data_IF_040621528846
#
_entry.id   IF_040621528846
#
_cell.length_a   1.000
_cell.length_b   1.000
_cell.length_c   1.000
_cell.angle_alpha   90.00
_cell.angle_beta   90.00
_cell.angle_gamma   90.00
#
_symmetry.space_group_name_H-M   'P 1'
#
loop_
_entity.id
_entity.type
_entity.pdbx_description
1 polymer ?
#
# COMPACT_ATOMS: atom_id res chain seq x y z
N UNK A 1 -1.75 -24.17 -1.39
CA UNK A 1 -2.75 -23.60 -1.79
C UNK A 1 -2.66 -22.90 -2.96
N UNK A 2 -3.57 -22.89 -4.64
CA UNK A 2 -2.98 -22.45 -5.68
C UNK A 2 -3.28 -20.45 -5.32
N UNK A 3 -2.50 -19.65 -6.26
CA UNK A 3 -2.67 -18.34 -6.14
C UNK A 3 -4.05 -18.09 -5.90
N UNK A 4 -4.57 -17.09 -5.46
CA UNK A 4 -5.96 -16.79 -5.17
C UNK A 4 -6.58 -15.25 -5.66
N UNK A 5 -7.31 -14.80 -6.17
CA UNK A 5 -8.23 -13.39 -6.24
C UNK A 5 -8.18 -12.45 -4.84
N UNK A 6 -7.92 -11.68 -4.59
CA UNK A 6 -8.46 -10.54 -4.21
C UNK A 6 -9.70 -9.92 -3.05
N UNK A 7 -10.43 -10.41 -4.40
CA UNK A 7 -12.22 -10.39 -4.59
C UNK A 7 -12.51 -11.36 -3.15
N UNK A 8 -12.65 -12.30 -2.79
CA UNK A 8 -13.09 -13.38 -1.83
C UNK A 8 -12.22 -12.96 -0.71
N UNK A 9 -11.28 -12.93 -0.79
CA UNK A 9 -10.30 -12.47 0.72
C UNK A 9 -10.47 -10.89 0.99
N UNK A 10 -10.93 -10.05 0.26
CA UNK A 10 -11.13 -8.78 0.61
C UNK A 10 -12.54 -8.56 1.51
N UNK A 11 -13.23 -9.35 0.56
CA UNK A 11 -14.72 -9.37 1.14
C UNK A 11 -14.93 -10.06 2.59
N UNK A 12 -13.89 -11.50 2.76
CA UNK A 12 -14.03 -12.02 4.14
C UNK A 12 -13.57 -10.97 4.89
N UNK A 13 -12.28 -10.23 5.03
CA UNK A 13 -11.81 -9.80 5.60
C UNK A 13 -12.49 -8.35 6.52
N UNK A 14 -13.10 -7.76 5.05
CA UNK A 14 -14.25 -6.69 5.62
C UNK A 14 -15.43 -7.46 6.06
N UNK A 15 -16.19 -8.39 6.12
CA UNK A 15 -17.36 -8.90 6.45
C UNK A 15 -16.70 -8.97 8.42
N UNK A 16 -15.54 -9.99 8.27
CA UNK A 16 -14.80 -10.34 9.43
C UNK A 16 -13.86 -9.26 10.42
N UNK A 17 -14.15 -7.79 10.12
CA UNK A 17 -13.52 -6.95 10.67
C UNK A 17 -11.96 -6.79 11.40
N UNK A 18 -11.23 -7.38 10.10
CA UNK A 18 -9.74 -7.36 10.63
C UNK A 18 -9.29 -7.23 8.44
N UNK A 19 -8.15 -6.93 8.64
CA UNK A 19 -7.28 -6.44 7.42
C UNK A 19 -6.03 -7.60 6.70
N UNK A 20 -5.73 -7.68 5.75
CA UNK A 20 -5.21 -8.46 5.39
C UNK A 20 -4.02 -7.70 4.65
N UNK A 21 -3.03 -8.13 5.06
CA UNK A 21 -1.37 -7.31 4.68
C UNK A 21 -1.26 -7.66 3.47
N UNK A 22 -0.78 -6.44 2.34
CA UNK A 22 -0.28 -6.60 1.36
C UNK A 22 1.15 -5.73 1.41
N UNK A 23 2.40 -6.55 1.05
CA UNK A 23 3.75 -6.56 1.24
C UNK A 23 4.03 -6.28 -0.17
N UNK A 24 5.12 -5.42 -0.14
CA UNK A 24 5.63 -5.49 -1.94
C UNK A 24 7.21 -5.87 -1.40
N UNK A 25 7.54 -7.13 -2.64
CA UNK A 25 8.03 -8.15 -3.04
C UNK A 25 9.42 -7.74 -4.04
N UNK A 26 10.41 -7.62 -4.24
CA UNK A 26 11.21 -7.41 -5.03
C UNK A 26 12.15 -8.58 -5.73
N UNK A 27 12.49 -9.70 -5.06
CA UNK A 27 13.49 -10.65 -4.80
C UNK A 27 12.78 -11.78 -4.59
N UNK A 28 13.74 -13.01 -4.76
CA UNK A 28 13.62 -14.05 -3.66
C UNK A 28 13.45 -14.14 -2.47
N UNK A 29 14.51 -13.35 -1.81
CA UNK A 29 14.28 -13.38 -0.43
C UNK A 29 13.12 -12.67 0.55
N UNK A 30 12.35 -11.44 -0.13
CA UNK A 30 11.40 -10.72 0.26
C UNK A 30 10.36 -11.25 -0.01
N UNK A 31 9.95 -12.32 -0.95
CA UNK A 31 9.15 -13.09 -1.13
C UNK A 31 9.20 -14.18 -0.09
N UNK A 32 10.15 -15.08 0.05
CA UNK A 32 10.25 -15.98 1.03
C UNK A 32 10.42 -15.77 2.38
N UNK A 33 10.46 -14.39 2.78
CA UNK A 33 10.09 -13.93 4.53
C UNK A 33 8.33 -13.73 4.41
N UNK A 34 8.01 -13.07 3.56
CA UNK A 34 6.59 -12.54 3.48
C UNK A 34 5.74 -14.18 3.06
N UNK A 35 6.18 -15.04 2.17
CA UNK A 35 5.56 -16.43 2.36
C UNK A 35 5.60 -17.57 3.64
N UNK A 36 7.12 -17.15 4.21
CA UNK A 36 6.31 -17.98 5.72
C UNK A 36 6.19 -17.25 6.85
N UNK A 37 6.02 -16.20 7.02
CA UNK A 37 5.51 -15.65 7.90
C UNK A 37 3.80 -15.35 7.60
N UNK A 38 3.93 -15.90 6.93
CA UNK A 38 1.64 -16.11 6.14
C UNK A 38 1.38 -17.17 6.54
N UNK A 39 2.27 -18.66 6.33
CA UNK A 39 2.03 -19.76 7.01
C UNK A 39 2.29 -20.16 8.15
N UNK A 40 3.45 -19.61 8.80
CA UNK A 40 3.43 -19.68 10.46
C UNK A 40 2.10 -18.84 11.01
N UNK A 41 1.72 -17.72 10.96
CA UNK A 41 0.45 -17.11 11.35
C UNK A 41 -0.68 -17.57 10.60
N UNK A 42 -0.19 -18.62 9.81
CA UNK A 42 -2.06 -19.28 9.05
C UNK A 42 -3.27 -18.14 8.02
N UNK A 43 -2.47 -16.87 7.94
CA UNK A 43 -2.88 -16.12 7.35
C UNK A 43 -3.14 -16.31 6.08
N UNK A 44 -4.24 -15.07 4.93
CA UNK A 44 -3.90 -14.52 3.98
C UNK A 44 -3.14 -14.08 3.47
N UNK A 45 -2.56 -13.69 2.40
CA UNK A 45 -1.89 -12.61 2.21
C UNK A 45 -1.88 -12.19 0.79
N UNK A 46 -1.51 -11.06 0.64
CA UNK A 46 -1.30 -9.90 -0.97
C UNK A 46 0.17 -9.31 -1.02
N UNK A 47 0.79 -10.23 -2.38
CA UNK A 47 2.07 -9.70 -2.58
C UNK A 47 1.88 -9.49 -3.47
N UNK A 48 2.66 -7.84 -3.17
CA UNK A 48 2.39 -6.50 -4.40
C UNK A 48 3.95 -6.20 -5.01
N UNK A 49 3.60 -6.31 -6.40
CA UNK A 49 4.42 -5.66 -6.98
C UNK A 49 4.30 -4.12 -7.64
N UNK A 50 5.15 -2.86 -7.07
CA UNK A 50 4.82 -1.92 -8.01
C UNK A 50 5.88 -1.61 -9.11
N UNK A 51 5.47 -0.71 -9.94
CA UNK A 51 5.76 -0.52 -11.11
C UNK A 51 7.78 -0.58 -11.45
N UNK A 52 8.01 0.02 -9.89
CA UNK A 52 9.60 -0.35 -9.72
C UNK A 52 10.27 -1.47 -9.76
N UNK A 53 9.57 -2.50 -8.75
CA UNK A 53 9.75 -3.63 -8.45
C UNK A 53 9.68 -4.31 -9.88
N UNK A 54 8.94 -4.20 -10.63
CA UNK A 54 8.69 -4.80 -12.14
C UNK A 54 10.04 -4.37 -12.87
N UNK A 55 9.85 -3.09 -12.98
CA UNK A 55 11.54 -2.71 -13.35
C UNK A 55 12.76 -3.19 -13.33
N UNK A 56 12.66 -3.10 -12.14
CA UNK A 56 14.11 -4.08 -11.39
C UNK A 56 14.13 -5.81 -11.93
N UNK A 57 13.50 -6.30 -11.44
CA UNK A 57 13.06 -7.17 -11.25
C UNK A 57 12.66 -8.40 -12.98
N UNK A 58 12.28 -7.48 -13.84
CA UNK A 58 11.68 -7.98 -14.82
C UNK A 58 10.32 -8.98 -14.34
N UNK A 59 9.15 -8.30 -15.32
CA UNK A 59 7.39 -8.53 -15.08
C UNK A 59 7.73 -9.92 -15.02
N UNK A 60 8.11 -11.04 -15.84
CA UNK A 60 8.02 -12.34 -16.16
C UNK A 60 8.74 -12.79 -15.29
N UNK A 61 9.94 -12.57 -14.56
CA UNK A 61 10.65 -13.14 -13.49
C UNK A 61 10.07 -13.04 -11.66
N UNK A 62 9.67 -11.80 -11.73
CA UNK A 62 9.12 -11.79 -10.82
C UNK A 62 7.51 -11.64 -10.94
N UNK A 63 6.45 -12.17 -11.57
CA UNK A 63 5.41 -12.68 -11.13
C UNK A 63 5.57 -14.38 -11.10
N UNK A 64 6.62 -14.86 -12.15
CA UNK A 64 6.58 -16.31 -12.13
C UNK A 64 7.26 -16.66 -10.67
N UNK A 65 7.92 -15.90 -9.51
CA UNK A 65 8.82 -16.21 -8.86
C UNK A 65 7.10 -16.30 -7.90
N UNK A 66 6.92 -14.99 -7.58
CA UNK A 66 5.23 -15.52 -6.69
C UNK A 66 4.66 -16.61 -7.01
N UNK A 67 3.94 -16.77 -8.17
CA UNK A 67 3.26 -17.37 -9.01
C UNK A 67 3.98 -19.25 -8.40
N UNK A 68 5.26 -19.44 -8.16
CA UNK A 68 5.59 -20.71 -7.51
C UNK A 68 5.51 -20.71 -6.07
N UNK A 69 6.09 -19.95 -5.64
CA UNK A 69 5.65 -19.30 -3.85
C UNK A 69 4.53 -19.83 -3.42
N UNK A 70 2.85 -19.07 -4.11
CA UNK A 70 2.58 -19.31 -4.16
C UNK A 70 1.69 -21.08 -4.46
N UNK A 71 2.17 -21.57 -5.19
CA UNK A 71 1.26 -23.04 -5.73
C UNK A 71 2.20 -23.85 -4.50
N UNK A 72 3.27 -23.79 -3.98
CA UNK A 72 3.61 -24.17 -2.56
C UNK A 72 3.09 -23.96 -1.28
N UNK A 73 2.61 -22.76 -1.23
CA UNK A 73 2.42 -21.86 -0.10
C UNK A 73 1.38 -23.36 0.62
N UNK A 74 0.83 -23.16 1.95
CA UNK A 74 -0.21 -23.89 2.75
C UNK A 74 -1.23 -22.52 3.03
N UNK A 75 -1.52 -21.59 2.69
CA UNK A 75 -1.98 -20.49 2.42
C UNK A 75 -2.64 -19.59 1.76
N UNK A 76 -3.86 -18.89 1.33
CA UNK A 76 -4.31 -17.94 0.24
C UNK A 76 -3.23 -17.02 0.21
N UNK A 77 -2.44 -17.12 -1.41
CA UNK A 77 -1.34 -15.87 -1.91
C UNK A 77 -2.56 -15.23 -3.11
N UNK A 78 -2.67 -13.96 -2.95
CA UNK A 78 -2.43 -12.90 -4.02
C UNK A 78 -1.67 -12.30 -4.68
N UNK A 79 -1.30 -12.62 -6.20
CA UNK A 79 -0.45 -11.51 -6.83
C UNK A 79 -0.97 -9.95 -6.84
N UNK A 80 -0.55 -9.09 -6.74
CA UNK A 80 -1.56 -8.04 -7.18
C UNK A 80 -0.17 -6.97 -7.76
N UNK A 81 -0.96 -5.99 -8.43
CA UNK A 81 -0.16 -4.86 -9.27
C UNK A 81 -0.27 -3.45 -8.37
N UNK A 82 0.83 -2.73 -7.75
CA UNK A 82 0.59 -1.76 -6.74
C UNK A 82 0.89 -0.67 -7.70
N UNK A 83 -0.08 0.40 -7.70
CA UNK A 83 0.06 1.54 -8.26
C UNK A 83 0.18 1.15 -10.07
N UNK A 84 -1.15 0.59 -10.60
CA UNK A 84 -0.80 0.52 -11.55
C UNK A 84 -1.36 1.52 -12.66
N UNK A 85 -0.78 2.94 -12.47
CA UNK A 85 -0.88 3.97 -13.45
C UNK A 85 -1.20 4.40 -14.88
N UNK A 86 -0.78 3.14 -15.84
CA UNK A 86 -1.28 3.10 -16.85
C UNK A 86 -2.06 1.96 -17.50
N UNK A 87 -3.21 2.10 -18.49
CA UNK A 87 -3.36 1.01 -19.19
C UNK A 87 -2.30 -0.44 -19.72
N UNK A 88 -1.14 0.28 -20.37
CA UNK A 88 -0.61 -1.11 -20.75
C UNK A 88 0.39 -1.79 -19.79
N UNK A 89 0.62 -1.01 -18.28
CA UNK A 89 1.05 -1.96 -17.29
C UNK A 89 0.48 -2.98 -16.94
N UNK A 90 -1.27 -2.99 -16.79
CA UNK A 90 -2.44 -3.21 -16.46
C UNK A 90 -2.25 -4.51 -17.39
N UNK A 91 -2.43 -4.15 -18.43
CA UNK A 91 -2.44 -5.44 -19.60
C UNK A 91 -1.75 -6.18 -19.39
N UNK A 92 -0.44 -5.80 -18.82
CA UNK A 92 0.60 -6.80 -19.25
C UNK A 92 0.72 -7.23 -17.82
N UNK A 93 0.13 -6.74 -17.04
CA UNK A 93 0.15 -7.54 -15.45
C UNK A 93 -1.05 -8.51 -15.48
N UNK A 94 -2.34 -8.34 -16.33
CA UNK A 94 -3.39 -9.32 -16.46
C UNK A 94 -2.89 -10.66 -17.18
N UNK A 95 -1.93 -10.63 -18.53
CA UNK A 95 -1.33 -11.00 -19.17
C UNK A 95 -0.26 -12.25 -18.54
N UNK A 96 0.28 -11.58 -17.76
CA UNK A 96 1.66 -12.16 -16.84
C UNK A 96 0.71 -12.54 -15.49
N UNK A 97 -0.49 -13.08 -15.67
CA UNK A 97 -1.90 -13.57 -14.72
C UNK A 97 -1.95 -13.01 -12.77
N UNK A 98 -1.32 -12.11 -12.74
CA UNK A 98 -1.94 -11.27 -11.48
C UNK A 98 -3.43 -11.57 -11.12
N UNK A 99 -3.50 -11.66 -10.10
CA UNK A 99 -4.95 -12.01 -9.49
C UNK A 99 -5.95 -11.00 -8.98
N UNK A 100 -4.90 -9.66 -8.98
CA UNK A 100 -5.61 -8.97 -8.39
C UNK A 100 -4.44 -7.54 -8.91
N UNK A 101 -5.55 -6.23 -9.36
CA UNK A 101 -4.68 -5.06 -9.70
C UNK A 101 -5.05 -4.00 -9.05
N UNK A 102 -4.52 -2.50 -9.25
CA UNK A 102 -4.87 -1.49 -8.79
C UNK A 102 -4.66 -0.24 -9.72
N UNK A 103 -5.90 0.33 -9.98
CA UNK A 103 -5.29 1.76 -10.95
C UNK A 103 -5.17 2.71 -9.93
N UNK A 104 -3.69 3.68 -10.59
CA UNK A 104 -3.65 4.96 -10.11
C UNK A 104 -4.04 6.26 -10.93
N UNK A 105 -5.29 6.63 -10.83
CA UNK A 105 -5.81 7.26 -12.06
C UNK A 105 -5.17 9.11 -11.81
N UNK A 106 -5.04 9.10 -10.02
CA UNK A 106 -4.43 10.16 -9.76
C UNK A 106 -3.18 10.37 -10.15
N UNK A 107 -2.08 9.60 -9.51
CA UNK A 107 -1.04 9.85 -9.68
C UNK A 107 -0.92 10.05 -11.31
N UNK A 108 -1.26 9.18 -12.48
CA UNK A 108 -1.37 9.17 -13.65
C UNK A 108 -1.29 10.85 -14.31
N UNK A 109 -2.30 11.68 -13.67
CA UNK A 109 -2.63 12.62 -13.98
C UNK A 109 -1.54 13.74 -13.95
N UNK A 110 -1.23 13.46 -12.37
CA UNK A 110 -0.41 14.16 -11.66
C UNK A 110 0.78 14.36 -12.82
N UNK A 111 1.37 12.90 -13.20
CA UNK A 111 2.79 12.72 -14.47
C UNK A 111 2.55 13.19 -15.23
N UNK A 112 1.60 13.41 -16.14
CA UNK A 112 1.18 14.33 -17.48
C UNK A 112 0.96 15.75 -17.38
N UNK A 113 0.84 16.57 -16.14
CA UNK A 113 0.67 17.56 -15.49
C UNK A 113 2.24 17.71 -15.26
N UNK A 114 3.05 17.04 -14.71
CA UNK A 114 4.72 17.29 -14.92
C UNK A 114 5.36 17.23 -16.33
N UNK A 115 5.27 16.30 -16.71
CA UNK A 115 5.85 16.09 -17.97
C UNK A 115 5.10 17.03 -19.26
N UNK A 116 4.08 17.87 -19.25
CA UNK A 116 3.76 19.30 -19.90
C UNK A 116 4.61 20.37 -19.41
N UNK A 117 4.99 20.55 -18.33
CA UNK A 117 5.86 21.43 -17.70
C UNK A 117 7.26 21.60 -17.68
N UNK A 118 7.59 20.13 -18.69
CA UNK A 118 9.24 20.35 -18.54
C UNK A 118 9.92 19.96 -17.34
N UNK A 119 9.10 19.31 -16.68
CA UNK A 119 9.97 18.85 -15.56
C UNK A 119 10.01 19.85 -14.19
N UNK A 120 9.62 20.64 -14.61
CA UNK A 120 9.08 21.71 -13.21
C UNK A 120 8.49 21.17 -11.77
N UNK A 121 8.78 21.12 -11.13
CA UNK A 121 8.27 20.51 -10.03
C UNK A 121 6.54 21.84 -9.93
N UNK A 122 5.41 20.17 -9.21
CA UNK A 122 4.14 21.35 -8.76
C UNK A 122 4.51 21.58 -7.94
N UNK A 123 3.71 23.16 -7.39
CA UNK A 123 3.64 23.55 -6.48
C UNK A 123 2.58 23.21 -5.22
N UNK A 124 2.82 22.98 -3.83
CA UNK A 124 1.58 22.53 -3.02
C UNK A 124 -0.33 22.14 -3.54
N UNK A 125 -0.33 23.85 -3.92
CA UNK A 125 -1.58 24.49 -4.44
C UNK A 125 -1.72 23.90 -5.81
N UNK A 126 -1.06 23.78 -6.62
CA UNK A 126 -1.06 22.56 -8.13
C UNK A 126 -1.24 21.90 -8.08
N UNK A 127 -0.89 20.77 -6.82
CA UNK A 127 -1.20 19.40 -6.88
C UNK A 127 -2.32 19.09 -6.18
N UNK A 128 -2.95 19.93 -4.89
CA UNK A 128 -4.13 20.02 -4.41
C UNK A 128 -5.10 20.42 -5.77
N UNK A 129 -5.15 21.40 -6.67
CA UNK A 129 -6.35 21.92 -7.33
C UNK A 129 -6.31 20.72 -8.31
N UNK A 130 -5.49 19.99 -8.63
CA UNK A 130 -5.48 18.95 -9.55
C UNK A 130 -5.95 17.49 -9.25
N UNK A 131 -5.84 17.32 -7.98
CA UNK A 131 -6.47 16.25 -7.24
C UNK A 131 -7.83 16.30 -7.14
N UNK A 132 -7.87 17.88 -6.41
CA UNK A 132 -9.87 17.78 -5.73
C UNK A 132 -10.52 18.36 -6.83
N UNK A 133 -10.36 18.65 -7.79
CA UNK A 133 -11.23 18.93 -9.16
C UNK A 133 -11.90 18.15 -9.65
N UNK A 134 -13.33 18.53 -10.07
CA UNK A 134 -13.94 17.69 -11.14
C UNK A 134 -13.42 16.63 -12.13
N UNK A 135 -12.45 17.74 -12.49
CA UNK A 135 -12.13 17.14 -13.68
C UNK A 135 -11.12 15.62 -13.82
N UNK A 136 -10.41 16.08 -12.49
CA UNK A 136 -9.71 14.77 -12.21
C UNK A 136 -10.57 14.03 -11.87
N UNK A 137 -11.27 14.26 -11.26
CA UNK A 137 -12.66 12.97 -10.72
C UNK A 137 -12.66 12.34 -11.67
N UNK A 138 -13.25 12.95 -12.38
CA UNK A 138 -13.71 12.56 -14.20
C UNK A 138 -12.41 11.56 -14.98
N UNK A 139 -11.47 12.26 -14.88
CA UNK A 139 -10.55 11.31 -15.24
C UNK A 139 -9.99 10.57 -15.20
N UNK A 140 -10.06 10.04 -13.42
CA UNK A 140 -9.83 8.69 -12.62
C UNK A 140 -10.62 7.67 -13.11
N UNK A 141 -12.15 8.37 -12.61
CA UNK A 141 -13.39 7.57 -13.13
C UNK A 141 -13.41 7.04 -14.57
N UNK A 142 -12.74 7.61 -15.86
CA UNK A 142 -12.69 7.56 -16.73
C UNK A 142 -11.55 6.10 -17.12
N UNK A 143 -10.62 6.43 -16.23
CA UNK A 143 -9.37 5.41 -16.09
C UNK A 143 -9.60 4.07 -15.95
N UNK A 144 -10.06 4.17 -14.46
CA UNK A 144 -10.43 2.99 -13.19
C UNK A 144 -11.25 2.23 -14.15
N UNK A 145 -12.75 3.18 -14.75
CA UNK A 145 -13.33 1.86 -15.60
C UNK A 145 -13.42 0.82 -16.53
N UNK A 146 -12.38 1.68 -17.50
CA UNK A 146 -11.60 1.32 -18.45
C UNK A 146 -10.94 0.05 -18.20
N UNK A 147 -10.14 0.12 -16.81
CA UNK A 147 -9.35 -1.35 -16.20
C UNK A 147 -10.16 -1.86 -15.86
N UNK A 148 -11.06 -1.40 -15.12
CA UNK A 148 -12.26 -2.99 -14.36
C UNK A 148 -12.90 -3.08 -15.45
N UNK A 149 -13.36 -2.80 -16.88
CA UNK A 149 -13.97 -3.30 -17.92
C UNK A 149 -12.87 -4.71 -18.12
N UNK A 150 -11.64 -4.51 -18.17
CA UNK A 150 -10.76 -5.31 -19.14
C UNK A 150 -10.53 -6.21 -17.92
N UNK A 151 -10.08 -6.02 -17.00
CA UNK A 151 -9.62 -6.95 -15.55
C UNK A 151 -11.11 -7.83 -15.18
N UNK A 152 -12.34 -7.28 -15.26
CA UNK A 152 -13.20 -8.00 -14.76
C UNK A 152 -13.48 -8.99 -16.01
N UNK A 153 -13.79 -8.39 -17.12
CA UNK A 153 -13.69 -9.84 -17.97
C UNK A 153 -12.59 -11.20 -18.47
N UNK A 154 -11.57 -10.88 -17.50
CA UNK A 154 -10.75 -11.98 -16.98
C UNK A 154 -10.78 -12.39 -15.87
N UNK A 155 -11.74 -11.68 -15.14
CA UNK A 155 -11.82 -12.24 -13.55
C UNK A 155 -10.88 -12.03 -12.14
N UNK A 156 -10.53 -10.67 -12.85
CA UNK A 156 -9.40 -10.70 -11.92
C UNK A 156 -10.22 -8.78 -11.23
N UNK A 157 -10.64 -8.43 -9.92
CA UNK A 157 -10.44 -7.46 -9.03
C UNK A 157 -9.78 -6.52 -9.50
N UNK A 158 -10.48 -5.16 -8.93
CA UNK A 158 -9.45 -3.87 -9.19
C UNK A 158 -9.68 -3.07 -7.73
N UNK A 159 -8.23 -2.82 -7.73
CA UNK A 159 -8.78 -1.73 -6.38
C UNK A 159 -8.24 -0.47 -7.29
N UNK A 160 -8.63 0.93 -6.91
CA UNK A 160 -8.49 1.72 -7.41
C UNK A 160 -8.16 2.97 -5.73
N UNK A 161 -7.85 4.10 -6.52
CA UNK A 161 -7.49 5.30 -5.31
C UNK A 161 -7.54 6.28 -5.40
N UNK A 162 -8.28 7.43 -4.31
CA UNK A 162 -9.26 8.57 -4.07
C UNK A 162 -8.71 9.07 -3.39
N UNK A 163 -8.03 10.63 -3.61
CA UNK A 163 -7.84 11.65 -2.88
C UNK A 163 -6.17 11.20 -3.66
N UNK A 164 -5.36 12.03 -2.98
CA UNK A 164 -3.54 11.92 -3.13
C UNK A 164 -3.07 11.68 -1.76
N UNK A 165 -2.66 10.47 -1.81
CA UNK A 165 -1.56 9.99 -0.36
C UNK A 165 -0.21 10.29 -1.10
N UNK A 166 0.69 11.47 -0.60
CA UNK A 166 1.58 12.38 -0.70
C UNK A 166 2.96 11.31 -1.06
N UNK A 167 3.29 11.40 -1.53
CA UNK A 167 5.40 10.85 -0.99
C UNK A 167 5.63 11.88 0.01
N UNK A 168 7.16 11.37 0.12
CA UNK A 168 8.14 12.06 0.87
C UNK A 168 8.65 13.37 -0.96
N UNK A 169 8.55 12.91 -1.71
CA UNK A 169 9.11 13.94 -2.76
C UNK A 169 8.06 14.93 -3.13
N UNK A 170 6.70 15.23 -2.80
CA UNK A 170 5.69 16.17 -3.06
C UNK A 170 5.84 17.13 -2.19
N UNK A 171 6.19 16.54 -0.82
CA UNK A 171 6.57 17.87 0.37
C UNK A 171 7.92 18.43 -0.41
N UNK A 172 9.15 17.31 -0.45
CA UNK A 172 10.50 18.27 -1.01
C UNK A 172 9.92 19.19 -2.14
N UNK A 173 9.09 19.11 -3.42
CA UNK A 173 8.72 19.86 -4.46
C UNK A 173 8.00 20.84 -3.80
N UNK A 174 7.32 20.79 -3.27
CA UNK A 174 6.22 21.68 -2.31
C UNK A 174 7.17 22.62 -1.42
N UNK A 175 8.47 22.32 -0.99
CA UNK A 175 9.66 23.08 -0.88
C UNK A 175 9.25 23.15 1.25
N UNK A 176 8.70 21.87 1.15
CA UNK A 176 8.52 21.67 2.45
C UNK A 176 9.50 20.29 3.18
N UNK A 177 10.33 20.69 4.05
CA UNK A 177 11.58 19.88 4.51
C UNK A 177 11.00 18.82 5.52
N UNK A 178 11.09 17.07 5.29
CA UNK A 178 10.65 16.14 6.07
C UNK A 178 12.13 15.46 6.33
N UNK A 179 12.37 15.27 7.47
CA UNK A 179 13.47 14.62 8.19
C UNK A 179 12.84 13.49 8.95
N UNK A 180 13.61 12.72 8.44
CA UNK A 180 13.46 11.31 9.10
C UNK A 180 13.58 11.67 10.34
N UNK A 181 12.65 10.36 11.07
CA UNK A 181 12.71 10.44 12.84
C UNK A 181 12.47 11.40 13.75
N UNK A 182 11.68 12.94 12.85
CA UNK A 182 11.25 13.95 13.43
C UNK A 182 9.54 14.14 13.32
N UNK A 183 9.15 14.86 14.01
CA UNK A 183 7.83 15.12 14.18
C UNK A 183 7.41 15.91 12.67
N UNK A 184 6.20 15.76 12.39
CA UNK A 184 6.08 15.74 10.97
C UNK A 184 5.53 17.33 10.93
N UNK A 185 6.23 18.12 10.04
CA UNK A 185 6.00 19.72 9.84
C UNK A 185 4.26 20.13 10.02
N UNK A 186 4.06 21.24 10.83
CA UNK A 186 2.71 21.56 10.63
C UNK A 186 2.50 21.49 9.10
N UNK A 187 3.08 22.75 7.64
CA UNK A 187 3.20 22.98 6.80
C UNK A 187 2.66 21.13 6.09
N UNK A 188 3.47 20.35 6.12
CA UNK A 188 2.81 18.98 5.86
C UNK A 188 2.25 18.12 6.41
N UNK A 189 1.22 18.40 7.51
CA UNK A 189 0.16 17.96 8.04
C UNK A 189 -1.28 18.79 7.19
N UNK A 190 -1.16 20.42 7.39
CA UNK A 190 -1.88 21.02 6.46
C UNK A 190 -2.20 20.30 4.79
N UNK A 191 -0.96 20.27 4.21
CA UNK A 191 -0.57 20.15 2.94
C UNK A 191 -1.59 18.38 2.42
N UNK A 192 -1.42 17.26 3.57
CA UNK A 192 -2.07 16.66 3.60
C UNK A 192 -3.06 16.03 4.07
N UNK A 193 -3.62 17.16 4.86
CA UNK A 193 -5.39 17.53 4.81
C UNK A 193 -6.04 17.76 3.53
N UNK A 194 -5.73 18.82 2.97
CA UNK A 194 -5.94 19.29 1.46
C UNK A 194 -6.33 17.99 0.63
N UNK A 195 -5.28 16.95 0.94
CA UNK A 195 -5.29 15.72 -0.01
C UNK A 195 -6.47 14.68 -0.18
N UNK A 196 -6.76 14.83 1.08
CA UNK A 196 -7.63 13.75 1.61
C UNK A 196 -8.65 13.14 0.37
N UNK A 197 -9.35 12.30 0.71
CA UNK A 197 -10.53 11.50 0.05
C UNK A 197 -11.89 12.49 0.22
N UNK A 198 -12.34 13.13 -0.62
CA UNK A 198 -14.15 13.57 0.08
C UNK A 198 -15.05 12.06 0.04
N UNK A 199 -15.70 12.46 1.08
CA UNK A 199 -16.51 11.51 1.42
C UNK A 199 -17.44 10.98 0.44
N UNK A 200 -18.24 11.59 0.44
CA UNK A 200 -19.39 12.21 -1.21
C UNK A 200 -18.96 11.59 -2.66
N UNK A 201 -17.72 11.93 -2.95
CA UNK A 201 -17.12 11.65 -3.89
C UNK A 201 -16.66 10.26 -3.71
N UNK A 202 -16.18 9.57 -2.67
CA UNK A 202 -16.02 8.00 -2.44
C UNK A 202 -16.99 7.25 -3.02
N UNK A 203 -18.49 7.46 -2.61
CA UNK A 203 -19.49 6.72 -2.95
C UNK A 203 -19.48 7.02 -4.28
N UNK A 204 -19.68 8.16 -4.79
CA UNK A 204 -19.97 8.21 -6.11
C UNK A 204 -19.00 7.25 -7.27
N UNK A 205 -17.83 7.54 -6.63
CA UNK A 205 -16.46 7.02 -7.30
C UNK A 205 -16.46 5.26 -7.24
N UNK A 206 -16.91 4.82 -6.13
CA UNK A 206 -17.08 3.28 -5.84
C UNK A 206 -18.36 2.87 -6.69
N UNK A 207 -19.40 3.22 -6.64
CA UNK A 207 -20.56 3.14 -7.18
C UNK A 207 -20.26 3.15 -9.32
N UNK A 208 -19.92 4.28 -10.09
CA UNK A 208 -19.69 4.33 -11.40
C UNK A 208 -18.52 3.57 -11.59
N UNK A 209 -17.45 3.57 -11.13
CA UNK A 209 -16.03 2.85 -11.58
C UNK A 209 -16.07 1.20 -11.73
N UNK A 210 -17.08 0.41 -11.08
CA UNK A 210 -17.56 -0.54 -10.30
C UNK A 210 -15.78 -1.25 -10.10
N UNK A 211 -15.15 -0.56 -9.24
CA UNK A 211 -13.73 -1.14 -8.60
C UNK A 211 -14.66 -1.85 -7.54
N UNK A 212 -13.65 -3.20 -7.19
CA UNK A 212 -13.82 -3.98 -5.98
C UNK A 212 -13.36 -3.40 -4.69
N UNK A 213 -12.27 -2.59 -4.26
CA UNK A 213 -11.91 -2.28 -2.99
C UNK A 213 -11.36 -0.68 -3.52
N UNK A 214 -11.29 0.20 -2.22
CA UNK A 214 -11.13 1.89 -2.64
C UNK A 214 -9.65 2.56 -1.63
N UNK A 215 -8.75 2.28 -2.05
CA UNK A 215 -7.92 3.07 -1.02
C UNK A 215 -8.17 4.63 -1.26
N UNK A 216 -7.86 5.52 -0.05
CA UNK A 216 -8.37 6.52 0.52
C UNK A 216 -7.14 7.22 1.00
N UNK A 217 -6.95 8.44 0.93
CA UNK A 217 -6.32 9.50 1.46
C UNK A 217 -6.59 9.99 2.64
N UNK A 218 -6.41 9.39 4.11
CA UNK A 218 -6.98 9.99 5.40
C UNK A 218 -5.95 10.67 6.34
N UNK A 219 -4.51 10.72 6.03
CA UNK A 219 -3.66 11.03 6.67
C UNK A 219 -2.22 9.98 6.76
N UNK A 220 -2.62 9.30 5.84
CA UNK A 220 -1.00 8.41 5.74
C UNK A 220 -0.15 8.79 4.39
N UNK A 221 1.42 8.42 4.37
CA UNK A 221 2.42 8.84 3.60
C UNK A 221 3.13 7.99 3.10
N UNK A 222 3.29 7.92 1.83
CA UNK A 222 4.43 6.71 0.80
C UNK A 222 5.74 7.87 1.53
N UNK A 223 7.04 6.17 1.51
CA UNK A 223 8.17 6.18 1.72
C UNK A 223 8.73 6.89 3.56
N UNK A 224 7.57 6.97 3.95
CA UNK A 224 8.28 7.27 5.62
C UNK A 224 8.63 5.87 6.72
N UNK A 225 9.86 6.32 7.29
CA UNK A 225 10.74 4.79 7.58
C UNK A 225 10.19 5.11 8.97
N UNK A 226 9.69 5.66 9.61
CA UNK A 226 9.43 5.44 11.51
C UNK A 226 8.00 6.03 11.19
N UNK A 227 7.58 5.40 12.33
CA UNK A 227 6.02 5.85 12.47
C UNK A 227 5.92 7.41 13.04
N UNK A 228 5.49 8.37 12.86
CA UNK A 228 5.66 9.80 13.84
C UNK A 228 4.40 10.49 13.22
N UNK A 229 3.51 9.90 12.57
CA UNK A 229 1.67 10.53 12.40
C UNK A 229 0.24 9.66 12.67
N UNK A 230 -0.47 10.17 13.42
CA UNK A 230 -1.63 9.65 13.16
C UNK A 230 -2.45 9.49 12.14
N UNK A 231 -3.22 8.71 12.08
CA UNK A 231 -4.72 8.80 11.00
C UNK A 231 -5.43 9.76 11.06
N UNK A 232 -6.55 10.26 10.40
CA UNK A 232 -7.97 11.07 10.66
C UNK A 232 -9.12 9.65 10.47
N UNK A 233 -9.27 9.16 11.89
CA UNK A 233 -9.65 8.18 11.83
C UNK A 233 -11.06 8.22 11.54
N UNK A 234 -11.93 9.89 12.18
CA UNK A 234 -12.83 10.34 12.42
C UNK A 234 -13.71 10.45 10.75
N UNK A 235 -12.59 10.45 9.74
CA UNK A 235 -12.78 11.41 8.30
C UNK A 235 -12.71 9.97 7.84
N UNK A 236 -11.99 8.76 7.93
CA UNK A 236 -11.94 7.18 7.33
C UNK A 236 -13.03 6.92 7.53
N UNK A 237 -13.96 6.69 8.93
CA UNK A 237 -15.55 6.19 9.70
C UNK A 237 -16.39 6.54 8.48
N UNK A 238 -16.19 7.75 8.34
CA UNK A 238 -17.42 9.08 7.45
C UNK A 238 -17.43 8.34 6.05
N UNK A 239 -16.16 8.40 5.41
CA UNK A 239 -16.18 7.50 4.02
C UNK A 239 -16.58 5.68 4.02
N UNK A 240 -15.93 4.95 5.20
CA UNK A 240 -16.62 3.93 5.49
C UNK A 240 -18.50 3.39 5.48
N UNK A 241 -18.61 4.22 5.88
CA UNK A 241 -20.28 4.62 6.02
C UNK A 241 -20.90 4.95 4.91
N UNK A 242 -20.21 5.31 4.00
CA UNK A 242 -20.59 5.82 2.89
C UNK A 242 -20.42 4.67 1.56
N UNK A 243 -19.44 4.07 1.84
CA UNK A 243 -18.74 3.19 0.87
C UNK A 243 -18.87 1.80 0.89
N UNK A 244 -19.17 1.19 -0.06
CA UNK A 244 -19.84 -0.07 0.57
C UNK A 244 -18.98 -1.23 -0.04
N UNK A 245 -18.00 -0.56 -0.56
CA UNK A 245 -16.58 -1.75 -0.78
C UNK A 245 -15.65 -1.81 0.54
N UNK A 246 -14.30 -2.41 0.51
CA UNK A 246 -13.33 -2.89 1.04
C UNK A 246 -12.55 -1.58 1.03
N UNK A 247 -11.94 -0.92 2.13
CA UNK A 247 -11.26 0.19 2.05
C UNK A 247 -9.67 -0.35 2.15
N UNK A 248 -8.95 0.41 1.52
CA UNK A 248 -7.09 0.10 1.75
C UNK A 248 -6.71 1.40 2.47
N UNK A 249 -6.06 1.04 2.63
CA UNK A 249 -4.64 1.91 3.67
C UNK A 249 -3.48 1.86 2.93
N UNK A 250 -2.81 2.71 2.34
CA UNK A 250 -1.56 3.05 1.31
C UNK A 250 -0.38 4.07 2.46
N UNK A 251 0.53 4.10 2.45
CA UNK A 251 1.96 4.58 2.62
C UNK A 251 1.44 4.16 4.39
N UNK A 252 1.23 3.17 4.48
CA UNK A 252 1.09 2.58 6.08
C UNK A 252 2.46 2.26 7.02
N UNK A 253 3.38 2.38 6.21
CA UNK A 253 5.22 2.56 6.94
C UNK A 253 5.18 3.94 7.62
N UNK A 254 5.07 4.55 7.43
CA UNK A 254 5.27 5.85 8.81
C UNK A 254 3.79 6.24 9.57
N UNK A 255 3.11 5.38 9.55
CA UNK A 255 1.36 5.46 10.39
C UNK A 255 1.85 5.08 11.98
N UNK A 256 1.37 5.62 12.97
CA UNK A 256 0.64 4.99 14.24
C UNK A 256 0.33 3.71 14.36
N UNK A 257 1.03 2.22 14.61
CA UNK A 257 0.72 1.11 14.79
C UNK A 257 -0.47 0.68 15.57
N UNK A 258 -0.39 1.04 16.68
CA UNK A 258 -1.47 1.63 17.94
C UNK A 258 -1.50 2.21 18.75
N UNK A 259 -2.33 2.95 19.38
CA UNK A 259 -2.42 4.02 20.58
C UNK A 259 -1.28 3.93 21.59
N UNK A 260 -1.00 2.64 21.74
CA UNK A 260 0.46 2.31 22.82
C UNK A 260 1.50 3.18 22.02
N UNK A 261 1.67 3.02 21.04
CA UNK A 261 3.17 3.51 20.06
C UNK A 261 2.99 5.30 20.25
N UNK A 262 1.64 5.41 20.30
CA UNK A 262 1.30 6.98 20.63
C UNK A 262 1.95 7.72 21.72
N UNK A 263 1.53 7.13 22.88
CA UNK A 263 2.13 7.35 23.94
C UNK A 263 3.45 7.16 24.31
N UNK A 264 4.63 5.76 23.65
CA UNK A 264 5.76 5.67 24.29
C UNK A 264 6.49 6.93 23.15
N UNK A 265 6.28 7.71 22.08
CA UNK A 265 6.27 8.92 21.33
C UNK A 265 5.82 9.81 22.00
N UNK A 266 5.30 9.99 22.93
CA UNK A 266 4.87 11.36 23.70
C UNK A 266 3.69 12.15 23.08
N UNK A 267 3.11 10.79 22.67
CA UNK A 267 1.78 11.79 21.15
C UNK A 267 0.58 11.91 21.45
N UNK A 268 0.01 12.68 21.49
CA UNK A 268 -1.47 13.39 22.41
C UNK A 268 -2.15 13.15 21.10
N UNK A 269 -3.04 11.92 21.11
CA UNK A 269 -4.18 11.82 20.22
C UNK A 269 -5.67 12.38 20.03
N UNK A 270 -6.07 13.17 19.38
CA UNK A 270 -7.47 13.74 19.44
C UNK A 270 -8.53 12.35 19.08
N UNK A 271 -9.83 13.28 19.61
CA UNK A 271 -10.96 12.15 19.39
C UNK A 271 -10.75 11.70 17.95
N UNK A 272 -10.49 12.41 16.83
CA UNK A 272 -10.77 12.25 15.70
C UNK A 272 -9.71 11.77 15.05
N UNK A 273 -7.94 11.31 15.74
CA UNK A 273 -7.13 10.52 15.51
C UNK A 273 -6.67 9.33 15.64
N UNK A 274 -6.14 8.58 14.97
CA UNK A 274 -5.50 6.96 15.89
C UNK A 274 -4.89 6.45 14.85
N UNK A 275 -4.69 4.94 15.19
CA UNK A 275 -3.69 3.95 14.28
C UNK A 275 -4.03 3.18 13.23
N UNK A 276 -3.12 2.65 12.72
CA UNK A 276 -3.61 1.40 11.69
C UNK A 276 -4.94 0.69 12.31
N UNK A 277 -4.57 0.33 14.07
CA UNK A 277 -5.23 -0.78 14.59
C UNK A 277 -6.64 -0.34 14.75
N UNK A 278 -6.56 1.53 14.58
CA UNK A 278 -8.15 2.17 15.10
C UNK A 278 -8.25 1.85 13.37
N UNK A 279 -8.01 2.07 12.17
CA UNK A 279 -8.49 2.28 11.11
C UNK A 279 -8.84 0.90 10.35
N UNK A 280 -8.14 -0.82 10.69
CA UNK A 280 -8.64 -1.68 10.62
C UNK A 280 -10.07 -2.02 11.41
N UNK A 281 -10.19 -1.08 12.96
CA UNK A 281 -11.49 -1.40 13.23
C UNK A 281 -13.00 -0.07 12.74
N UNK A 282 -12.25 0.44 11.74
CA UNK A 282 -13.25 1.74 11.28
C UNK A 282 -12.99 0.63 9.50
N UNK A 283 -12.97 -0.22 9.14
CA UNK A 283 -13.09 -0.58 7.92
C UNK A 283 -12.67 -0.82 7.04
N UNK A 284 -11.45 -0.53 6.83
CA UNK A 284 -10.00 -1.04 6.57
C UNK A 284 -9.67 -2.67 6.52
N UNK A 285 -9.46 -3.14 5.31
CA UNK A 285 -9.92 -4.17 4.63
C UNK A 285 -8.44 -4.98 4.23
N UNK A 286 -7.85 -3.82 3.63
CA UNK A 286 -6.27 -4.16 3.22
C UNK A 286 -5.19 -2.76 3.23
N UNK A 287 -3.77 -3.31 4.02
CA UNK A 287 -2.64 -2.05 4.55
C UNK A 287 -1.67 -2.99 3.58
N UNK A 288 -1.22 -1.76 3.14
CA UNK A 288 0.39 -1.90 2.37
C UNK A 288 0.62 -1.37 3.34
N UNK A 289 2.10 -2.35 2.89
CA UNK A 289 3.44 -2.38 3.97
C UNK A 289 4.59 -2.71 2.63
N UNK A 290 5.65 -1.55 2.74
CA UNK A 290 6.35 -1.61 1.54
C UNK A 290 7.75 -1.31 2.59
N UNK A 291 8.46 0.09 3.16
CA UNK A 291 9.35 0.97 3.12
C UNK A 291 9.54 0.32 4.63
N UNK A 292 8.88 0.13 5.90
CA UNK A 292 8.66 -0.96 6.97
C UNK A 292 9.82 -1.91 7.07
N UNK A 293 9.41 -2.62 6.02
CA UNK A 293 10.00 -3.99 5.47
C UNK A 293 11.33 -4.01 5.07
N UNK A 294 11.33 -2.85 3.84
CA UNK A 294 12.94 -3.13 3.47
C UNK A 294 14.14 -2.29 4.62
N UNK A 295 13.57 -1.56 5.37
CA UNK A 295 14.11 -0.85 6.58
C UNK A 295 15.08 -1.84 7.67
N UNK A 296 14.02 -2.66 8.03
CA UNK A 296 14.68 -3.78 8.73
C UNK A 296 15.32 -4.89 8.05
N UNK A 297 14.87 -5.37 7.03
CA UNK A 297 16.02 -5.80 6.33
C UNK A 297 17.36 -5.28 6.24
N UNK A 298 17.28 -4.10 5.25
CA UNK A 298 18.76 -3.73 5.42
C UNK A 298 19.49 -3.63 6.21
N UNK A 299 18.79 -3.02 7.58
CA UNK A 299 18.96 -2.83 8.57
C UNK A 299 20.28 -4.16 9.58
N UNK A 300 19.90 -5.15 9.14
CA UNK A 300 19.87 -6.36 9.76
C UNK A 300 21.03 -6.73 8.84
N UNK A 301 20.82 -6.51 7.12
CA UNK A 301 21.95 -7.16 6.47
C UNK A 301 23.22 -6.42 7.14
N UNK A 302 23.57 -4.85 7.24
CA UNK A 302 24.39 -4.70 7.57
C UNK A 302 25.13 -4.11 9.23
N UNK A 303 24.23 -5.36 9.80
CA UNK A 303 24.90 -5.42 10.89
C UNK A 303 25.67 -6.99 10.44
N UNK A 304 25.18 -7.66 9.83
CA UNK A 304 25.33 -8.95 9.66
C UNK A 304 26.93 -8.73 8.60
N UNK A 305 26.54 -7.93 7.90
CA UNK A 305 27.97 -7.94 6.98
C UNK A 305 29.50 -7.68 7.93
N UNK A 306 28.82 -6.26 8.77
CA UNK A 306 29.84 -6.03 9.68
C UNK A 306 30.62 -6.80 10.24
N UNK A 307 29.50 -7.79 11.26
CA UNK A 307 30.00 -8.97 11.84
C UNK A 307 30.71 -10.10 11.42
N UNK A 308 30.61 -10.04 9.71
CA UNK A 308 31.40 -11.39 9.22
C UNK A 308 32.19 -10.57 7.84
N UNK A 309 33.20 -9.92 7.89
CA UNK A 309 33.55 -9.30 6.91
C UNK A 309 34.49 -10.09 5.90
N UNK A 310 34.83 -10.98 6.20
CA UNK A 310 35.53 -12.20 6.17
C UNK A 310 34.56 -13.27 5.31
N UNK A 311 33.15 -13.01 5.35
CA UNK A 311 32.05 -13.86 4.70
C UNK A 311 31.40 -13.55 3.27
N UNK A 312 31.81 -14.21 1.95
CA UNK A 312 31.48 -13.82 0.86
C UNK A 312 30.36 -14.37 0.00
N UNK A 313 30.08 -15.09 1.19
CA UNK A 313 28.77 -16.34 0.95
C UNK A 313 27.50 -15.42 0.86
N UNK A 314 26.56 -15.35 -0.14
CA UNK A 314 25.48 -14.73 -0.09
C UNK A 314 24.60 -15.51 0.96
N UNK A 315 24.19 -16.69 0.95
CA UNK A 315 23.56 -18.27 1.36
C UNK A 315 23.90 -17.87 2.94
N UNK A 316 25.11 -17.53 3.21
CA UNK A 316 25.29 -17.45 4.90
C UNK A 316 24.73 -16.14 5.40
N UNK A 317 24.84 -14.76 4.62
CA UNK A 317 24.60 -13.52 5.08
C UNK A 317 23.00 -13.00 4.83
N UNK A 318 22.18 -13.34 3.92
CA UNK A 318 21.22 -13.05 3.84
C UNK A 318 19.84 -13.33 4.96
N UNK A 319 20.13 -15.07 5.43
CA UNK A 319 19.06 -15.76 6.33
C UNK A 319 18.89 -14.75 7.23
N UNK A 320 19.92 -14.13 8.04
CA UNK A 320 20.00 -13.24 9.17
C UNK A 320 18.54 -12.18 8.88
N UNK A 321 18.99 -11.57 7.86
CA UNK A 321 17.62 -10.30 7.40
C UNK A 321 16.50 -10.26 6.77
N UNK A 322 16.25 -12.22 6.82
CA UNK A 322 14.98 -12.83 5.65
C UNK A 322 14.35 -13.11 6.98
N UNK A 323 14.86 -13.84 8.25
CA UNK A 323 14.25 -13.66 9.76
C UNK A 323 13.55 -12.30 9.84
N UNK A 324 14.60 -11.38 10.31
CA UNK A 324 13.81 -10.37 10.49
C UNK A 324 12.83 -10.00 9.56
N UNK A 325 13.02 -9.69 8.91
CA UNK A 325 12.09 -9.69 7.87
C UNK A 325 10.44 -10.05 7.75
N UNK A 326 10.73 -11.49 8.08
CA UNK A 326 10.07 -12.58 8.67
C UNK A 326 8.72 -12.00 9.80
N UNK A 327 9.74 -12.29 10.96
CA UNK A 327 9.02 -11.88 11.78
C UNK A 327 9.02 -10.50 11.94
N UNK A 328 8.66 -9.70 11.42
CA UNK A 328 7.97 -8.43 10.94
C UNK A 328 7.10 -8.68 10.33
N UNK A 329 6.60 -9.33 9.10
CA UNK A 329 5.80 -9.60 8.32
C UNK A 329 4.53 -9.99 9.38
N UNK A 330 5.17 -11.25 9.78
CA UNK A 330 3.82 -11.57 11.03
C UNK A 330 3.58 -10.73 11.58
N UNK A 331 4.88 -10.00 12.65
CA UNK A 331 3.68 -8.95 13.50
C UNK A 331 2.88 -7.99 13.06
N UNK A 332 3.09 -7.65 11.59
CA UNK A 332 1.49 -6.65 11.11
C UNK A 332 0.89 -7.67 10.85
N UNK A 333 0.53 -9.04 10.09
CA UNK A 333 -0.43 -9.75 10.40
C UNK A 333 -1.11 -10.09 11.26
N UNK A 334 -0.40 -10.31 12.71
CA UNK A 334 -1.38 -10.55 14.12
C UNK A 334 -1.62 -8.41 14.54
N UNK A 335 -1.48 -7.79 14.16
CA UNK A 335 -1.67 -6.30 14.09
C UNK A 335 -3.03 -5.97 13.53
N UNK A 336 -2.97 -6.64 12.13
CA UNK A 336 -4.45 -6.59 11.57
C UNK A 336 -4.74 -7.00 11.63
N UNK A 337 -4.93 -8.31 12.97
CA UNK A 337 -6.19 -9.18 12.94
C UNK A 337 -6.13 -10.35 12.25
N UNK A 338 -5.14 -10.60 11.28
CA UNK A 338 -5.48 -12.34 10.22
C UNK A 338 -4.71 -13.35 10.68
N UNK A 339 -4.30 -13.22 11.46
CA UNK A 339 -3.62 -14.97 12.02
C UNK A 339 -4.58 -15.34 11.99
N UNK A 340 -4.29 -16.54 11.86
CA UNK A 340 -5.41 -17.88 11.82
C UNK A 340 -6.89 -17.37 10.87
N UNK A 341 -6.68 -16.54 9.79
CA UNK A 341 -7.74 -16.33 8.80
C UNK A 341 -7.47 -16.91 7.10
N UNK A 342 -6.54 -18.03 7.12
CA UNK A 342 -6.34 -18.86 6.00
C UNK A 342 -7.23 -19.79 5.63
#
# INVERSE_FOLDING_TARGET
MPLVSSREMLASAFNGHYAVGAFNAHNLETVAAIVQAAEEEQAPVIIQLSRSSIEYAGLEQASNLIKTAAMNASVPVVLHLDHGMDLSLNIRCLRAGFTSLMCDGTELLLKRCTEQRGSEALSADMIVDKVQCREAFEENLRQTSKIVELAHACGVPVEAELGKIPRISDFKSAGIPIRHGSTFPREAQELTKRLFAIPEMAEEFAEASGCDSLAVACGSIHGMEEAVQPLNIAHLERIANCTPIPLVLHGSSGVLRTRKQAREYGLSLSSKEGSIEDAVRAGVAKVNISTDLQVVFIRKLKEVLQQNPEVVDTRKLLPPAIEVMKERVAWFIRLFGSSGKA
#
